data_IF_627549867150
#
_entry.id   IF_627549867150
#
_cell.length_a   1.000
_cell.length_b   1.000
_cell.length_c   1.000
_cell.angle_alpha   90.00
_cell.angle_beta   90.00
_cell.angle_gamma   90.00
#
_symmetry.space_group_name_H-M   'P 1'
#
loop_
_entity.id
_entity.type
_entity.pdbx_description
1 polymer ?
#
# COMPACT_ATOMS: atom_id res chain seq x y z
N UNK A 1 -11.80 4.98 -5.41
CA UNK A 1 -12.35 3.45 -5.30
C UNK A 1 -13.21 3.85 -3.88
N UNK A 2 -14.23 2.47 -3.30
CA UNK A 2 -14.80 2.70 -2.82
C UNK A 2 -16.21 3.01 -2.06
N UNK A 3 -16.54 3.53 -3.65
CA UNK A 3 -17.95 4.05 -3.52
C UNK A 3 -19.14 2.89 -3.24
N UNK A 4 -19.00 2.10 -4.56
CA UNK A 4 -20.01 0.78 -4.55
C UNK A 4 -20.73 0.28 -3.53
N UNK A 5 -19.78 0.18 -2.42
CA UNK A 5 -20.24 -0.53 -1.64
C UNK A 5 -20.47 0.43 -0.07
N UNK A 6 -20.92 1.44 -0.12
CA UNK A 6 -21.45 2.82 1.09
C UNK A 6 -21.74 3.87 0.41
N UNK A 7 -21.84 4.73 1.59
CA UNK A 7 -21.81 6.52 1.08
C UNK A 7 -20.70 6.86 0.82
N UNK A 8 -19.68 6.96 -0.50
CA UNK A 8 -18.77 7.70 -0.82
C UNK A 8 -17.56 8.59 0.51
N UNK A 9 -18.94 9.22 0.82
CA UNK A 9 -18.38 10.83 1.73
C UNK A 9 -18.06 10.31 3.16
N UNK A 10 -18.45 9.02 3.43
CA UNK A 10 -18.18 8.61 4.81
C UNK A 10 -17.07 7.60 4.95
N UNK A 11 -16.88 6.85 3.63
CA UNK A 11 -15.39 6.47 3.41
C UNK A 11 -14.36 7.47 3.18
N UNK A 12 -14.21 8.54 2.30
CA UNK A 12 -13.59 9.37 2.48
C UNK A 12 -13.07 10.04 3.67
N UNK A 13 -13.65 10.31 4.48
CA UNK A 13 -13.77 11.08 5.53
C UNK A 13 -12.85 9.76 6.80
N UNK A 14 -13.40 8.78 6.59
CA UNK A 14 -12.77 7.96 7.42
C UNK A 14 -11.33 7.86 6.85
N UNK A 15 -10.81 7.56 5.97
CA UNK A 15 -9.82 7.34 4.81
C UNK A 15 -8.81 8.27 5.33
N UNK A 16 -9.50 9.65 5.56
CA UNK A 16 -9.38 10.89 5.71
C UNK A 16 -8.54 11.20 7.28
N UNK A 17 -9.25 10.40 8.10
CA UNK A 17 -9.16 10.27 9.46
C UNK A 17 -8.03 9.42 9.89
N UNK A 18 -7.72 8.25 8.91
CA UNK A 18 -6.57 7.27 8.91
C UNK A 18 -5.23 7.73 8.58
N UNK A 19 -5.27 8.67 7.11
CA UNK A 19 -4.04 9.79 7.56
C UNK A 19 -3.60 10.46 8.41
N UNK A 20 -4.80 11.14 9.09
CA UNK A 20 -4.42 12.39 9.96
C UNK A 20 -3.85 11.80 11.20
N UNK A 21 -4.35 10.14 11.67
CA UNK A 21 -3.66 9.79 12.93
C UNK A 21 -2.34 9.31 12.77
N UNK A 22 -1.79 9.46 11.65
CA UNK A 22 -0.53 9.06 11.01
C UNK A 22 0.21 9.71 10.36
N UNK A 23 0.21 11.09 10.36
CA UNK A 23 0.90 12.23 9.68
C UNK A 23 0.81 11.89 8.06
N UNK A 24 0.34 10.83 7.68
CA UNK A 24 0.07 10.32 6.12
C UNK A 24 -0.89 12.35 5.29
N UNK A 25 -0.66 11.80 4.02
CA UNK A 25 -0.76 12.66 2.59
C UNK A 25 -1.84 12.14 1.94
N UNK A 26 -2.33 12.22 1.70
CA UNK A 26 -3.60 11.61 0.76
C UNK A 26 -3.93 12.63 -0.51
N UNK A 27 -3.80 11.70 -1.78
CA UNK A 27 -3.23 12.36 -3.33
C UNK A 27 -5.31 11.49 -3.64
N UNK A 28 -6.36 12.09 -4.00
CA UNK A 28 -7.19 11.23 -4.82
C UNK A 28 -7.10 11.05 -5.99
N UNK A 29 -7.40 10.48 -6.75
CA UNK A 29 -6.72 9.74 -7.90
C UNK A 29 -8.23 10.30 -9.02
N UNK A 30 -9.12 10.52 -8.29
CA UNK A 30 -10.68 11.18 -9.56
C UNK A 30 -11.44 9.81 -9.85
N UNK A 31 -10.91 8.78 -10.15
CA UNK A 31 -11.72 7.19 -10.79
C UNK A 31 -12.78 6.53 -9.70
N UNK A 32 -13.84 6.14 -10.39
CA UNK A 32 -14.79 5.86 -9.37
C UNK A 32 -14.65 3.92 -9.45
N UNK A 33 -15.18 3.81 -8.63
CA UNK A 33 -15.19 2.61 -7.69
C UNK A 33 -15.15 1.58 -8.26
N UNK A 34 -14.66 -0.18 -8.69
CA UNK A 34 -15.19 -0.48 -9.51
C UNK A 34 -14.43 -0.32 -11.25
N UNK A 35 -14.55 1.18 -11.64
CA UNK A 35 -14.22 1.29 -12.84
C UNK A 35 -13.24 1.75 -13.77
N UNK A 36 -12.05 1.12 -13.01
CA UNK A 36 -10.60 1.72 -12.92
C UNK A 36 -9.78 0.68 -13.86
N UNK A 37 -9.77 1.13 -15.05
CA UNK A 37 -8.84 1.17 -16.65
C UNK A 37 -7.92 1.26 -16.17
N UNK A 38 -6.52 -0.23 -16.69
CA UNK A 38 -5.55 -0.22 -17.20
C UNK A 38 -5.10 0.78 -18.14
N UNK A 39 -5.10 2.12 -18.24
CA UNK A 39 -4.84 3.07 -19.33
C UNK A 39 -3.90 3.48 -19.10
N UNK A 40 -3.53 4.59 -20.05
CA UNK A 40 -2.75 5.78 -20.22
C UNK A 40 -3.07 6.94 -19.28
N UNK A 41 -4.51 7.04 -19.06
CA UNK A 41 -5.33 8.02 -17.94
C UNK A 41 -4.39 7.80 -16.62
N UNK A 42 -4.79 6.71 -16.13
CA UNK A 42 -4.07 5.71 -14.41
C UNK A 42 -2.98 5.50 -14.75
N UNK A 43 -1.83 5.42 -15.25
CA UNK A 43 -0.50 5.22 -15.36
C UNK A 43 -0.01 6.64 -15.38
N UNK A 44 -0.92 8.16 -16.44
CA UNK A 44 -0.17 9.24 -16.24
C UNK A 44 -0.35 9.79 -14.91
N UNK A 45 -1.47 9.77 -14.33
CA UNK A 45 -2.00 10.04 -12.78
C UNK A 45 -1.02 9.42 -11.54
N UNK A 46 -0.88 8.04 -11.75
CA UNK A 46 0.42 7.51 -11.10
C UNK A 46 1.66 8.05 -11.07
N UNK A 47 2.29 8.64 -12.27
CA UNK A 47 3.99 8.89 -12.89
C UNK A 47 3.48 10.15 -12.67
N UNK A 48 2.84 11.27 -12.05
CA UNK A 48 2.37 12.21 -11.71
C UNK A 48 2.79 12.55 -10.11
N UNK A 49 2.34 11.65 -9.83
CA UNK A 49 2.11 11.46 -8.02
C UNK A 49 4.12 10.81 -7.66
N UNK A 50 4.07 10.15 -8.42
CA UNK A 50 5.77 9.61 -8.03
C UNK A 50 6.47 10.25 -8.64
N UNK A 51 6.12 11.27 -9.58
CA UNK A 51 6.92 12.44 -9.91
C UNK A 51 7.15 13.74 -8.82
N UNK A 52 5.79 14.13 -8.07
CA UNK A 52 6.00 14.81 -7.05
C UNK A 52 6.39 14.91 -6.00
N UNK A 53 6.08 13.00 -5.57
CA UNK A 53 6.36 12.98 -4.31
C UNK A 53 7.76 12.32 -4.20
N UNK A 54 8.52 11.60 -5.21
CA UNK A 54 9.15 10.92 -5.45
C UNK A 54 10.18 10.23 -4.36
N UNK A 55 9.02 9.00 -4.31
CA UNK A 55 9.21 8.21 -3.04
C UNK A 55 10.58 7.40 -3.19
N UNK A 56 11.07 6.81 -1.81
CA UNK A 56 12.27 5.79 -2.00
C UNK A 56 11.45 4.43 -2.25
N UNK A 57 10.53 3.82 -1.52
CA UNK A 57 9.61 3.17 -1.61
C UNK A 57 8.27 2.84 -2.43
N UNK A 58 8.08 2.49 -3.06
CA UNK A 58 6.43 2.40 -3.32
C UNK A 58 5.87 0.99 -3.15
N UNK A 59 4.81 0.81 -2.49
CA UNK A 59 4.00 -0.27 -1.90
C UNK A 59 2.60 -0.18 -2.72
N UNK A 60 2.16 -1.15 -3.79
CA UNK A 60 1.06 -1.38 -4.01
C UNK A 60 0.36 -2.66 -4.08
N UNK A 61 -1.17 -3.13 -4.43
CA UNK A 61 -2.20 -3.85 -4.62
C UNK A 61 -0.69 -5.09 -5.13
N UNK A 62 -0.89 -6.18 -4.86
CA UNK A 62 -0.53 -7.57 -5.91
C UNK A 62 -1.43 -8.08 -7.39
N UNK A 63 -0.39 -8.01 -7.98
CA UNK A 63 -1.12 -7.98 -9.47
C UNK A 63 -1.90 -9.22 -9.64
N UNK A 64 -1.66 -10.30 -8.78
CA UNK A 64 -2.85 -11.29 -9.44
C UNK A 64 -3.78 -11.31 -8.13
N UNK A 65 -4.97 -10.77 -8.58
CA UNK A 65 -6.17 -10.33 -7.33
C UNK A 65 -7.34 -10.47 -8.22
N UNK A 66 -8.80 -10.87 -7.02
CA UNK A 66 -9.79 -10.59 -7.44
C UNK A 66 -10.62 -9.96 -8.19
N UNK A 67 -10.46 -8.45 -7.50
CA UNK A 67 -10.92 -7.42 -7.53
C UNK A 67 -10.44 -6.75 -8.70
N UNK A 68 -10.68 -6.64 -9.81
CA UNK A 68 -10.10 -5.81 -11.10
C UNK A 68 -9.54 -4.63 -10.55
N UNK A 69 -10.02 -3.54 -10.00
CA UNK A 69 -9.14 -2.22 -9.33
C UNK A 69 -8.01 -2.34 -8.86
N UNK A 70 -7.87 -3.70 -7.95
CA UNK A 70 -6.36 -3.40 -7.32
C UNK A 70 -5.45 -4.22 -8.84
N UNK A 71 -5.81 -5.24 -9.62
CA UNK A 71 -5.02 -5.39 -11.01
C UNK A 71 -4.99 -4.57 -11.45
N UNK A 72 -5.77 -3.74 -11.89
CA UNK A 72 -5.71 -2.74 -13.24
C UNK A 72 -4.29 -1.61 -12.39
N UNK A 73 -4.54 -1.21 -11.04
CA UNK A 73 -3.88 -0.82 -10.10
C UNK A 73 -2.40 -0.87 -10.25
N UNK A 74 -1.96 -1.79 -9.82
CA UNK A 74 -0.72 -3.20 -9.58
C UNK A 74 0.04 -2.68 -11.37
N UNK A 75 -1.04 -3.27 -12.33
CA UNK A 75 -0.46 -3.07 -13.72
C UNK A 75 -0.35 -1.35 -13.80
N UNK A 76 -0.64 -0.66 -13.60
CA UNK A 76 -0.07 1.51 -13.95
C UNK A 76 0.42 1.40 -13.02
N UNK A 77 0.82 1.03 -11.84
CA UNK A 77 2.26 1.43 -10.95
C UNK A 77 3.48 0.63 -11.30
N UNK A 78 3.23 -0.93 -12.23
CA UNK A 78 4.27 -1.37 -12.38
C UNK A 78 4.94 -0.46 -13.46
N UNK A 79 3.88 -0.02 -14.11
CA UNK A 79 4.35 1.17 -15.81
C UNK A 79 4.92 2.25 -15.28
N UNK A 80 4.48 3.07 -14.38
CA UNK A 80 4.69 4.20 -13.85
C UNK A 80 5.75 4.05 -12.76
N UNK A 81 6.54 3.01 -11.99
CA UNK A 81 7.53 2.91 -11.34
C UNK A 81 8.62 2.34 -11.93
N UNK A 82 8.89 2.54 -13.02
CA UNK A 82 9.76 2.08 -13.83
C UNK A 82 11.11 2.60 -13.65
N UNK A 83 11.44 3.97 -12.99
CA UNK A 83 12.13 4.65 -12.22
C UNK A 83 12.58 5.41 -10.62
N UNK A 84 11.74 3.91 -10.93
CA UNK A 84 11.16 4.33 -8.36
C UNK A 84 12.38 3.60 -8.58
N UNK A 85 13.10 3.08 -7.03
CA UNK A 85 14.17 2.50 -6.77
C UNK A 85 13.14 1.09 -6.21
N UNK A 86 12.48 1.30 -5.81
CA UNK A 86 12.03 0.13 -4.39
C UNK A 86 10.52 -0.51 -4.69
N UNK A 87 9.94 -0.83 -5.23
CA UNK A 87 8.81 -1.51 -5.61
C UNK A 87 8.60 -2.93 -4.92
N UNK A 88 7.22 -2.86 -3.70
CA UNK A 88 7.12 -4.02 -3.11
C UNK A 88 5.57 -4.13 -3.16
N UNK A 89 4.56 -5.23 -3.57
CA UNK A 89 3.31 -5.63 -3.63
C UNK A 89 3.09 -6.54 -2.18
N UNK A 90 1.75 -5.86 -1.81
CA UNK A 90 1.02 -6.20 -0.63
C UNK A 90 0.03 -7.15 -0.39
N UNK A 91 -0.42 -8.03 0.22
CA UNK A 91 -1.68 -9.08 -0.06
C UNK A 91 -3.01 -8.35 0.92
N UNK A 92 -3.95 -8.35 0.02
CA UNK A 92 -5.28 -8.06 0.51
C UNK A 92 -6.19 -9.27 0.77
N UNK A 93 -7.26 -9.74 1.40
CA UNK A 93 -7.70 -10.80 1.35
C UNK A 93 -8.39 -11.49 -0.13
N UNK A 94 -8.43 -10.59 -1.17
CA UNK A 94 -8.88 -10.69 -2.06
C UNK A 94 -7.53 -11.04 -3.03
N UNK A 95 -6.21 -11.11 -2.69
CA UNK A 95 -5.11 -11.73 -3.56
C UNK A 95 -5.38 -13.11 -4.12
N UNK A 96 -4.43 -13.36 -4.53
CA UNK A 96 -4.10 -15.27 -5.50
C UNK A 96 -2.94 -15.43 -5.55
N UNK A 97 -2.63 -16.53 -5.28
CA UNK A 97 -1.06 -16.64 -5.74
C UNK A 97 -0.32 -16.24 -5.15
N UNK A 98 -0.24 -16.01 -4.12
CA UNK A 98 0.68 -14.70 -3.08
C UNK A 98 1.61 -15.13 -2.42
N UNK A 99 3.06 -15.74 -3.07
CA UNK A 99 4.16 -16.26 -2.43
C UNK A 99 5.03 -15.00 -1.72
N UNK A 100 4.92 -14.54 -0.38
CA UNK A 100 5.77 -13.14 -0.21
C UNK A 100 7.00 -14.20 0.13
N UNK A 101 7.93 -13.13 -0.04
CA UNK A 101 9.54 -13.83 0.00
C UNK A 101 10.25 -12.76 1.02
N UNK A 102 9.57 -11.33 1.27
CA UNK A 102 10.05 -10.39 2.13
C UNK A 102 8.89 -10.52 3.22
N UNK A 103 9.35 -10.41 4.25
CA UNK A 103 9.02 -10.24 5.62
C UNK A 103 9.09 -8.63 6.43
N UNK A 104 8.01 -8.42 7.05
CA UNK A 104 8.42 -7.12 7.94
C UNK A 104 7.61 -7.72 9.58
N UNK A 105 8.28 -7.71 10.22
CA UNK A 105 7.73 -7.92 11.54
C UNK A 105 7.27 -6.41 12.41
N UNK A 106 5.75 -6.71 12.66
CA UNK A 106 5.01 -5.77 12.49
C UNK A 106 4.65 -5.75 13.87
N UNK A 107 5.26 -6.87 15.24
CA UNK A 107 4.93 -6.86 16.39
C UNK A 107 4.61 -5.22 17.22
N UNK A 108 5.92 -4.44 16.96
CA UNK A 108 5.33 -3.70 17.56
C UNK A 108 4.52 -2.35 17.48
N UNK A 109 3.91 -2.58 16.44
CA UNK A 109 2.77 -1.76 15.74
C UNK A 109 1.66 -2.87 15.07
N UNK A 110 1.46 -4.02 15.98
CA UNK A 110 0.30 -4.87 15.61
C UNK A 110 -0.73 -3.63 15.94
N UNK A 111 -0.59 -3.38 16.94
CA UNK A 111 -1.72 -2.20 18.05
C UNK A 111 -2.71 -1.03 17.36
N UNK A 112 -1.53 -0.40 17.30
CA UNK A 112 -1.78 0.63 16.28
C UNK A 112 -2.60 0.42 14.47
N UNK A 113 -2.12 -0.67 13.69
CA UNK A 113 -2.87 -1.42 12.82
C UNK A 113 -4.03 -1.09 12.87
N UNK A 114 -4.55 -2.00 14.27
CA UNK A 114 -6.19 -2.46 14.78
C UNK A 114 -6.62 -1.11 15.35
N UNK A 115 -5.95 -0.32 15.65
CA UNK A 115 -6.86 0.89 15.92
C UNK A 115 -7.07 1.91 14.34
N UNK A 116 -5.84 1.51 13.11
CA UNK A 116 -6.30 2.57 11.98
C UNK A 116 -7.40 1.92 11.07
N UNK A 117 -7.21 0.51 11.60
CA UNK A 117 -8.37 -0.47 11.15
C UNK A 117 -10.14 0.00 11.54
N UNK A 118 -10.33 -0.09 12.92
CA UNK A 118 -10.99 0.56 13.27
C UNK A 118 -11.67 1.69 12.97
N UNK A 119 -11.16 2.62 12.65
CA UNK A 119 -11.35 4.17 11.80
C UNK A 119 -12.24 3.99 10.64
N UNK A 120 -12.11 2.59 9.66
CA UNK A 120 -12.85 2.72 8.63
C UNK A 120 -14.28 1.42 9.14
N UNK A 121 -15.24 1.91 9.92
CA UNK A 121 -16.44 2.04 10.81
C UNK A 121 -17.29 1.36 9.61
N UNK A 122 -17.33 2.12 8.89
CA UNK A 122 -18.54 1.39 7.89
C UNK A 122 -18.28 0.40 6.78
N UNK A 123 -16.22 -0.26 6.93
CA UNK A 123 -16.37 -1.37 6.36
C UNK A 123 -15.59 -2.95 7.93
N UNK A 124 -15.79 -1.94 8.86
CA UNK A 124 -14.76 -3.22 9.84
C UNK A 124 -16.07 -4.47 10.21
N UNK A 125 -17.09 -4.42 9.92
CA UNK A 125 -18.40 -5.51 9.50
C UNK A 125 -18.97 -6.00 8.52
N UNK A 126 -18.75 -5.04 7.05
CA UNK A 126 -19.01 -5.41 5.69
C UNK A 126 -18.41 -6.20 5.18
N UNK A 127 -17.78 -7.35 5.70
CA UNK A 127 -16.96 -8.66 5.16
C UNK A 127 -18.78 -9.44 4.27
N UNK A 128 -18.08 -10.03 3.24
CA UNK A 128 -19.04 -11.20 2.55
C UNK A 128 -19.00 -12.10 3.35
N UNK A 129 -18.00 -12.73 4.20
CA UNK A 129 -18.34 -13.82 4.92
C UNK A 129 -18.96 -13.40 5.82
N UNK A 130 -20.22 -14.57 6.49
CA UNK A 130 -20.48 -14.42 8.20
C UNK A 130 -19.24 -14.38 8.92
N UNK A 131 -20.28 -13.76 10.16
CA UNK A 131 -19.62 -14.00 11.28
C UNK A 131 -18.07 -13.74 11.32
N UNK A 132 -17.09 -12.54 9.79
CA UNK A 132 -16.21 -12.54 10.23
C UNK A 132 -15.39 -10.90 9.92
N UNK A 133 -15.04 -10.57 10.75
CA UNK A 133 -14.52 -8.99 10.30
C UNK A 133 -13.51 -8.92 9.90
N UNK A 134 -13.42 -7.73 9.47
CA UNK A 134 -11.77 -7.21 9.01
C UNK A 134 -10.81 -7.31 9.73
N UNK A 135 -11.10 -6.91 11.05
CA UNK A 135 -10.23 -7.27 11.82
C UNK A 135 -9.52 -8.66 12.58
N UNK A 136 -10.29 -9.21 12.37
CA UNK A 136 -10.00 -10.71 12.09
C UNK A 136 -9.11 -11.41 11.19
N UNK A 137 -9.92 -11.19 10.29
CA UNK A 137 -8.92 -11.55 8.74
C UNK A 137 -7.26 -10.81 9.18
N UNK A 138 -7.66 -9.20 9.21
CA UNK A 138 -5.60 -8.75 9.60
C UNK A 138 -5.49 -9.63 10.06
N UNK A 139 -5.82 -10.05 11.93
CA UNK A 139 -5.25 -10.45 13.04
C UNK A 139 -4.21 -11.68 12.36
N UNK A 140 -5.40 -12.90 11.37
CA UNK A 140 -4.85 -14.21 10.87
C UNK A 140 -3.78 -13.68 9.69
N UNK A 141 -4.34 -13.64 9.24
CA UNK A 141 -3.09 -12.97 7.89
C UNK A 141 -1.89 -12.63 9.06
N UNK A 142 -1.91 -11.30 9.87
CA UNK A 142 -0.36 -11.09 10.32
C UNK A 142 0.01 -12.68 11.29
N UNK A 143 -0.34 -13.34 11.58
CA UNK A 143 -0.53 -14.82 12.67
C UNK A 143 0.33 -15.50 11.62
N UNK A 144 -0.30 -15.72 10.78
CA UNK A 144 0.10 -16.58 8.87
C UNK A 144 1.57 -16.48 8.98
N UNK A 145 1.67 -14.93 8.44
CA UNK A 145 2.87 -14.72 7.86
C UNK A 145 4.00 -14.25 9.51
N UNK A 146 3.67 -14.83 10.32
CA UNK A 146 4.53 -14.23 11.23
C UNK A 146 5.19 -15.72 11.53
N UNK A 147 4.38 -16.59 11.64
CA UNK A 147 4.94 -18.51 11.58
C UNK A 147 5.92 -18.31 10.36
N UNK A 148 5.76 -17.70 9.06
CA UNK A 148 6.21 -17.81 8.18
C UNK A 148 7.68 -17.32 8.31
N UNK A 149 7.59 -15.78 8.80
CA UNK A 149 9.12 -14.96 9.40
C UNK A 149 9.43 -15.14 10.59
N UNK A 150 8.77 -16.32 10.99
CA UNK A 150 9.67 -16.40 12.37
C UNK A 150 9.63 -15.31 13.36
N UNK A 151 8.26 -14.50 13.53
CA UNK A 151 8.02 -13.49 14.45
C UNK A 151 6.34 -14.39 14.87
N UNK A 152 6.05 -12.95 15.58
CA UNK A 152 4.09 -13.38 16.21
C UNK A 152 3.97 -12.94 15.20
N UNK A 153 4.29 -11.16 14.33
CA UNK A 153 3.22 -10.51 13.40
C UNK A 153 3.96 -10.53 12.49
N UNK A 154 3.69 -10.55 11.41
CA UNK A 154 4.73 -9.96 10.24
C UNK A 154 3.53 -9.75 8.99
N UNK A 155 3.89 -8.82 8.36
CA UNK A 155 3.28 -8.48 6.70
C UNK A 155 4.39 -9.31 6.01
N UNK A 156 3.66 -10.26 4.89
CA UNK A 156 4.46 -10.38 3.36
C UNK A 156 4.40 -9.46 2.18
N UNK A 157 5.45 -9.65 1.69
CA UNK A 157 5.63 -8.30 0.36
C UNK A 157 6.29 -9.76 -0.88
N UNK A 158 5.81 -9.45 -1.59
CA UNK A 158 6.55 -10.06 -3.12
C UNK A 158 7.20 -8.43 -3.53
N UNK A 159 8.30 -8.73 -3.71
CA UNK A 159 9.27 -7.87 -3.98
C UNK A 159 9.25 -7.85 -5.43
N UNK A 160 8.80 -6.63 -6.05
CA UNK A 160 9.17 -6.64 -7.94
C UNK A 160 10.72 -6.10 -8.01
N UNK A 161 11.31 -5.19 -7.38
CA UNK A 161 12.11 -4.86 -7.33
C UNK A 161 12.57 -3.96 -5.98
N UNK A 162 13.87 -4.54 -5.33
CA UNK A 162 14.61 -4.21 -3.89
C UNK A 162 16.11 -3.68 -4.25
N UNK A 163 16.72 -2.15 -4.01
CA UNK A 163 17.77 -2.45 -4.19
C UNK A 163 18.57 -2.45 -2.81
N UNK A 164 19.38 -3.58 -2.55
CA UNK A 164 19.78 -4.00 -1.11
C UNK A 164 21.69 -3.33 -1.22
N UNK A 165 21.73 -2.16 -0.77
CA UNK A 165 23.21 -1.42 -0.09
C UNK A 165 24.23 -2.62 0.29
N UNK A 166 25.29 -2.21 -0.57
CA UNK A 166 26.28 -3.30 -0.09
C UNK A 166 27.14 -2.49 0.87
N UNK A 167 27.70 -2.96 2.18
CA UNK A 167 28.26 -2.23 3.04
C UNK A 167 27.84 -2.82 4.51
N UNK A 168 28.61 -2.23 5.48
CA UNK A 168 28.33 -2.60 6.86
C UNK A 168 27.24 -2.01 7.61
N UNK A 169 27.45 -0.30 6.58
CA UNK A 169 25.83 0.84 7.39
C UNK A 169 24.60 0.49 6.33
N UNK A 170 25.09 -0.54 5.09
CA UNK A 170 23.54 -0.89 4.22
C UNK A 170 22.38 -1.36 4.42
N UNK A 171 22.29 -2.14 5.87
CA UNK A 171 21.20 -2.81 6.40
C UNK A 171 20.37 -2.50 6.74
N UNK A 172 20.52 -1.35 7.68
CA UNK A 172 20.15 -0.72 8.94
C UNK A 172 19.70 0.60 8.86
N UNK A 173 20.22 1.47 7.89
CA UNK A 173 20.52 2.91 7.79
C UNK A 173 20.47 3.28 6.52
N UNK A 174 19.57 3.44 5.49
CA UNK A 174 19.20 4.51 4.71
C UNK A 174 19.19 5.59 4.89
N UNK A 175 19.80 6.57 4.86
CA UNK A 175 19.80 8.15 4.92
C UNK A 175 18.90 8.52 3.56
N UNK A 176 17.65 9.48 3.93
CA UNK A 176 17.06 10.05 3.06
C UNK A 176 17.91 10.58 1.73
N UNK A 177 17.57 9.93 0.60
CA UNK A 177 17.85 10.61 -0.77
C UNK A 177 17.62 12.39 -0.46
N UNK A 178 18.71 13.01 -0.39
CA UNK A 178 18.14 14.40 -0.41
C UNK A 178 18.00 14.92 -2.34
N UNK A 179 16.77 15.33 -2.26
CA UNK A 179 16.58 15.88 -3.53
C UNK A 179 17.16 17.25 -3.56
N UNK A 180 18.13 17.18 -4.32
CA UNK A 180 18.75 18.38 -4.87
C UNK A 180 17.81 19.18 -5.15
N UNK A 181 17.42 20.62 -4.36
CA UNK A 181 16.45 21.81 -5.13
C UNK A 181 17.86 21.79 -6.21
N UNK A 182 17.88 22.01 -7.43
CA UNK A 182 18.01 23.11 -8.59
C UNK A 182 18.00 24.39 -8.00
N UNK A 183 18.96 24.95 -7.30
CA UNK A 183 19.18 26.41 -7.34
C UNK A 183 19.08 27.13 -8.43
N UNK A 184 17.90 27.58 -9.02
CA UNK A 184 18.12 28.58 -9.85
C UNK A 184 18.73 29.52 -9.77
N UNK A 185 19.88 29.73 -10.31
CA UNK A 185 20.74 31.32 -10.95
C UNK A 185 20.61 31.54 -11.98
N UNK A 186 19.91 32.48 -11.64
CA UNK A 186 19.76 33.81 -13.09
C UNK A 186 20.83 34.44 -13.92
N UNK A 187 20.72 33.93 -14.97
CA UNK A 187 21.47 35.78 -15.40
C UNK A 187 20.68 35.57 -16.56
#
# INVERSE_FOLDING_TARGET
CGEAGGEAGCRRKEQEDVARSIGARIHWGGFHDTEISNDRALIAVVESRMHEIAPDVVLSHYPDDSHQDHRNLAQAVISAARYVGDLLFYEVPSSRNFNPTLFINIGPVIEKKYELLKLHKSQVHKTRVPYLSILESARSMAIYRGNQARAKYAEGFVAYRVMLPIGAEGMLGRKPRRVGRKSGEGQ
#
